data_IF_765234861062
#
_entry.id   IF_765234861062
#
_cell.length_a   1.000
_cell.length_b   1.000
_cell.length_c   1.000
_cell.angle_alpha   90.00
_cell.angle_beta   90.00
_cell.angle_gamma   90.00
#
_symmetry.space_group_name_H-M   'P 1'
#
loop_
_entity.id
_entity.type
_entity.pdbx_description
1 polymer ?
#
# COMPACT_ATOMS: atom_id res chain seq x y z
N UNK A 1 29.64 -5.62 -3.52
CA UNK A 1 30.54 -4.13 -2.73
C UNK A 1 29.57 -3.12 -3.73
N UNK A 2 29.10 -1.96 -2.29
CA UNK A 2 28.62 -0.92 -2.88
C UNK A 2 29.17 0.22 -2.76
N UNK A 3 29.22 1.11 -3.74
CA UNK A 3 30.33 2.48 -2.99
C UNK A 3 29.21 3.82 -3.15
N UNK A 4 29.74 4.62 -2.32
CA UNK A 4 28.71 5.34 -1.77
C UNK A 4 29.57 6.95 -1.74
N UNK A 5 29.30 8.21 -2.04
CA UNK A 5 29.41 9.48 -2.34
C UNK A 5 28.41 10.66 -1.27
N UNK A 6 27.45 11.11 -2.27
CA UNK A 6 26.42 12.22 -2.20
C UNK A 6 25.93 11.56 -0.57
N UNK A 7 26.08 10.56 -0.20
CA UNK A 7 25.27 10.63 1.46
C UNK A 7 26.29 10.96 2.48
N UNK A 8 27.82 10.60 1.83
CA UNK A 8 28.53 10.87 2.55
C UNK A 8 28.80 12.42 2.85
N UNK A 9 28.35 13.10 1.48
CA UNK A 9 28.72 14.89 1.58
C UNK A 9 27.73 15.27 2.37
N UNK A 10 26.37 14.50 2.39
CA UNK A 10 25.23 15.48 2.90
C UNK A 10 25.54 15.38 4.22
N UNK A 11 26.02 13.96 4.70
CA UNK A 11 26.00 13.45 6.49
C UNK A 11 27.59 13.96 6.74
N UNK A 12 28.38 12.71 6.95
CA UNK A 12 29.45 12.55 7.08
C UNK A 12 29.95 11.20 7.44
N UNK A 13 30.81 10.51 7.32
CA UNK A 13 31.68 9.31 8.16
C UNK A 13 30.59 8.03 8.84
N UNK A 14 29.96 8.74 9.75
CA UNK A 14 29.26 8.06 10.90
C UNK A 14 27.99 7.35 10.10
N UNK A 15 27.81 7.67 9.05
CA UNK A 15 26.43 6.92 7.58
C UNK A 15 27.17 5.34 7.96
N UNK A 16 28.23 5.09 7.92
CA UNK A 16 28.57 3.35 7.57
C UNK A 16 28.14 2.73 9.06
N UNK A 17 27.56 3.36 10.32
CA UNK A 17 27.35 2.55 11.21
C UNK A 17 25.46 2.17 10.83
N UNK A 18 25.23 2.90 10.40
CA UNK A 18 23.65 2.95 9.98
C UNK A 18 23.46 1.47 9.15
N UNK A 19 24.74 1.70 8.37
CA UNK A 19 24.67 0.82 7.03
C UNK A 19 25.27 -0.53 7.55
N UNK A 20 25.91 -0.61 8.53
CA UNK A 20 26.18 -2.13 8.97
C UNK A 20 25.03 -2.57 9.79
N UNK A 21 24.67 -1.88 11.26
CA UNK A 21 23.51 -2.30 11.54
C UNK A 21 22.49 -2.64 10.96
N UNK A 22 22.06 -1.69 9.84
CA UNK A 22 20.85 -1.44 9.20
C UNK A 22 20.31 -3.20 8.44
N UNK A 23 21.68 -3.44 7.42
CA UNK A 23 22.57 -4.84 6.74
C UNK A 23 22.05 -5.79 7.39
N UNK A 24 22.52 -6.17 8.66
CA UNK A 24 22.81 -7.02 9.66
C UNK A 24 21.12 -7.09 10.38
N UNK A 25 20.36 -5.93 10.32
CA UNK A 25 19.27 -6.57 10.72
C UNK A 25 18.41 -7.01 9.63
N UNK A 26 18.44 -6.44 8.15
CA UNK A 26 17.62 -6.95 7.11
C UNK A 26 18.13 -8.52 7.05
N UNK A 27 18.97 -8.56 6.84
CA UNK A 27 19.38 -10.48 6.92
C UNK A 27 19.01 -10.98 8.19
N UNK A 28 18.88 -10.34 9.20
CA UNK A 28 18.52 -11.07 10.31
C UNK A 28 16.89 -11.66 10.50
N UNK A 29 16.04 -10.78 10.20
CA UNK A 29 14.49 -10.44 10.13
C UNK A 29 14.24 -11.58 8.55
N UNK A 30 15.15 -11.29 7.70
CA UNK A 30 14.82 -12.19 6.31
C UNK A 30 14.50 -14.00 6.96
N UNK A 31 15.15 -14.48 8.18
CA UNK A 31 15.33 -15.59 8.93
C UNK A 31 14.52 -15.99 9.94
N UNK A 32 13.57 -14.99 10.34
CA UNK A 32 12.77 -14.45 11.21
C UNK A 32 10.98 -15.60 10.41
N UNK A 33 10.55 -16.35 10.52
CA UNK A 33 9.38 -16.95 9.91
C UNK A 33 8.19 -16.04 10.45
N UNK A 34 8.24 -15.85 11.95
CA UNK A 34 6.99 -14.34 12.16
C UNK A 34 7.07 -13.64 11.48
N UNK A 35 7.85 -13.02 10.82
CA UNK A 35 8.14 -11.93 10.25
C UNK A 35 7.90 -11.62 9.19
N UNK A 36 7.91 -12.57 8.10
CA UNK A 36 7.69 -13.54 6.58
C UNK A 36 6.89 -11.64 6.03
N UNK A 37 6.08 -11.16 6.81
CA UNK A 37 4.83 -10.22 6.62
C UNK A 37 5.51 -8.86 6.24
N UNK A 38 6.45 -8.80 7.16
CA UNK A 38 7.23 -7.46 7.02
C UNK A 38 8.15 -6.96 6.16
N UNK A 39 7.77 -5.98 5.48
CA UNK A 39 8.72 -5.26 4.65
C UNK A 39 10.09 -4.69 4.99
N UNK A 40 11.13 -5.74 4.66
CA UNK A 40 12.57 -5.37 5.75
C UNK A 40 12.19 -5.06 7.16
N UNK A 41 12.24 -3.88 7.68
CA UNK A 41 12.56 -3.25 8.81
C UNK A 41 10.92 -2.43 9.35
N UNK A 42 10.40 -2.08 8.12
CA UNK A 42 8.84 -1.94 8.42
C UNK A 42 7.40 -3.22 8.86
N UNK A 43 7.02 -2.84 9.58
CA UNK A 43 5.35 -3.81 10.15
C UNK A 43 4.47 -3.61 9.32
N UNK A 44 4.22 -4.36 8.96
CA UNK A 44 2.55 -4.37 7.92
C UNK A 44 1.69 -3.15 8.52
N UNK A 45 0.84 -2.50 7.85
CA UNK A 45 0.73 -1.17 8.01
C UNK A 45 -0.97 -1.48 8.46
N UNK A 46 -1.19 -1.13 10.02
CA UNK A 46 -2.41 -1.26 10.50
C UNK A 46 -3.21 -0.57 10.06
N UNK A 47 -4.60 -0.26 9.94
CA UNK A 47 -5.65 0.95 10.06
C UNK A 47 -5.32 1.50 11.22
N UNK A 48 -4.59 2.77 10.54
CA UNK A 48 -4.28 3.85 11.72
C UNK A 48 -4.81 5.33 11.23
N UNK A 49 -5.22 6.06 12.26
CA UNK A 49 -5.01 7.66 11.85
C UNK A 49 -4.78 8.32 13.00
N UNK A 50 -3.38 9.50 12.21
CA UNK A 50 -2.12 10.20 12.85
C UNK A 50 -1.34 9.05 13.91
N UNK A 51 -1.03 7.99 13.01
CA UNK A 51 0.02 6.76 14.13
C UNK A 51 -0.98 5.92 15.17
N UNK A 52 -2.30 6.62 15.49
CA UNK A 52 -3.28 5.45 16.37
C UNK A 52 -4.14 4.48 15.83
N UNK A 53 -4.15 3.34 16.28
CA UNK A 53 -5.13 2.60 15.84
C UNK A 53 -6.41 2.89 15.39
N UNK A 54 -7.40 2.45 14.57
CA UNK A 54 -8.66 2.78 14.39
C UNK A 54 -9.56 1.90 14.69
N UNK A 55 -10.82 2.28 15.25
CA UNK A 55 -12.05 1.23 15.79
C UNK A 55 -12.80 0.70 14.09
N UNK A 56 -12.80 -0.34 13.75
CA UNK A 56 -13.47 -0.73 12.89
C UNK A 56 -15.01 -0.54 12.93
N UNK A 57 -15.49 0.73 13.04
CA UNK A 57 -16.67 1.41 12.63
C UNK A 57 -17.81 0.71 12.20
N UNK A 58 -16.91 0.47 10.81
CA UNK A 58 -18.36 -0.44 9.67
C UNK A 58 -18.64 -1.69 10.51
N UNK A 59 -17.81 -2.81 11.19
CA UNK A 59 -18.30 -4.04 12.12
C UNK A 59 -19.38 -3.34 13.27
N UNK A 60 -19.74 -2.15 13.62
CA UNK A 60 -20.34 -1.59 14.38
C UNK A 60 -21.76 -1.30 13.99
N UNK A 61 -21.10 -0.05 12.69
CA UNK A 61 -22.45 0.19 12.21
C UNK A 61 -22.34 0.13 10.66
N UNK A 62 -22.77 -0.23 9.93
CA UNK A 62 -22.86 -0.58 8.72
C UNK A 62 -22.29 0.85 7.79
N UNK A 63 -22.90 2.14 8.20
CA UNK A 63 -22.50 3.40 7.90
C UNK A 63 -20.89 4.10 7.81
N UNK A 64 -20.48 4.53 6.84
CA UNK A 64 -18.97 5.17 6.45
C UNK A 64 -19.34 6.58 7.73
N UNK A 65 -18.48 6.91 8.53
CA UNK A 65 -18.12 7.73 9.71
C UNK A 65 -17.11 8.33 9.68
N UNK A 66 -16.60 9.31 8.51
CA UNK A 66 -15.84 9.72 8.55
C UNK A 66 -15.15 11.36 9.82
N UNK A 67 -13.84 11.11 9.84
CA UNK A 67 -13.04 11.61 11.35
C UNK A 67 -13.97 13.31 11.45
N UNK A 68 -14.48 14.06 10.80
CA UNK A 68 -15.04 15.53 11.30
C UNK A 68 -16.09 15.63 11.07
N UNK A 69 -16.44 17.09 11.68
CA UNK A 69 -17.46 17.74 11.67
C UNK A 69 -18.46 16.86 12.48
N UNK A 70 -19.86 16.58 12.11
CA UNK A 70 -20.65 15.80 12.95
C UNK A 70 -20.63 14.02 13.53
N UNK A 71 -20.03 13.80 12.41
CA UNK A 71 -19.41 12.60 12.32
C UNK A 71 -18.14 12.17 13.60
N UNK A 72 -17.43 12.84 13.58
CA UNK A 72 -16.64 12.47 14.53
C UNK A 72 -16.78 12.80 16.24
N UNK A 73 -18.08 13.60 16.20
CA UNK A 73 -18.62 13.74 17.69
C UNK A 73 -19.40 12.12 18.02
N UNK A 74 -20.32 11.53 16.60
CA UNK A 74 -20.62 10.13 16.86
C UNK A 74 -19.48 8.80 17.12
N UNK A 75 -18.33 9.38 16.38
CA UNK A 75 -17.01 7.87 16.44
C UNK A 75 -16.65 8.85 18.21
N UNK A 76 -16.85 9.25 18.56
CA UNK A 76 -16.19 9.61 20.17
C UNK A 76 -17.34 9.12 20.89
N UNK A 77 -18.68 9.52 20.85
CA UNK A 77 -19.58 8.67 21.33
C UNK A 77 -19.45 7.13 21.70
N UNK A 78 -19.22 6.53 20.18
CA UNK A 78 -19.04 4.95 20.32
C UNK A 78 -18.29 4.70 20.87
N UNK A 79 -16.79 5.33 20.61
CA UNK A 79 -15.45 4.84 21.19
C UNK A 79 -15.88 4.91 22.66
N UNK A 80 -16.39 6.02 23.56
CA UNK A 80 -16.70 6.16 24.66
C UNK A 80 -17.74 4.72 25.56
N UNK A 81 -18.77 4.62 24.50
CA UNK A 81 -19.46 2.99 24.82
C UNK A 81 -18.51 2.32 24.76
N UNK A 82 -17.93 1.68 24.01
CA UNK A 82 -17.17 0.75 23.99
C UNK A 82 -16.40 0.13 25.20
N UNK A 83 -15.87 1.73 25.57
CA UNK A 83 -14.73 2.14 26.93
C UNK A 83 -15.80 1.63 28.29
N UNK A 84 -16.48 2.07 28.19
CA UNK A 84 -17.83 1.62 29.51
C UNK A 84 -18.17 0.00 29.05
N UNK A 85 -18.02 -0.23 28.56
CA UNK A 85 -18.63 -1.80 28.36
C UNK A 85 -17.28 -2.89 28.29
N UNK A 86 -15.99 -2.01 28.18
CA UNK A 86 -15.08 -2.96 28.12
C UNK A 86 -14.55 -3.26 29.78
N UNK A 87 -14.60 -4.66 30.00
CA UNK A 87 -13.72 -4.87 31.52
C UNK A 87 -12.40 -5.09 31.03
N UNK A 88 -11.14 -3.99 31.83
CA UNK A 88 -9.94 -3.90 31.74
C UNK A 88 -9.26 -4.98 32.48
N UNK A 89 -9.99 -5.83 33.40
CA UNK A 89 -9.54 -6.86 34.24
C UNK A 89 -9.51 -8.18 33.80
N UNK A 90 -10.39 -8.14 32.49
CA UNK A 90 -10.47 -9.84 32.45
C UNK A 90 -9.47 -10.60 32.19
N UNK A 91 -9.26 -11.77 32.26
CA UNK A 91 -8.29 -12.67 32.05
C UNK A 91 -7.98 -12.55 30.23
N UNK A 92 -8.59 -12.37 29.35
CA UNK A 92 -8.38 -11.94 28.25
C UNK A 92 -7.45 -10.71 27.61
N UNK A 93 -7.38 -9.64 28.51
CA UNK A 93 -6.68 -8.64 28.60
C UNK A 93 -5.37 -8.71 29.27
N UNK A 94 -5.00 -9.98 29.76
CA UNK A 94 -3.80 -10.12 30.72
C UNK A 94 -2.58 -10.47 29.43
N UNK A 95 -1.84 -9.64 29.79
CA UNK A 95 -0.38 -9.76 28.62
C UNK A 95 0.15 -11.54 28.92
N UNK A 96 0.20 -12.03 28.01
CA UNK A 96 1.04 -13.42 28.25
C UNK A 96 1.98 -13.45 28.86
N UNK A 97 2.54 -14.37 30.09
CA UNK A 97 3.24 -14.25 31.26
C UNK A 97 4.52 -14.93 29.89
N UNK A 98 4.94 -15.16 29.42
CA UNK A 98 5.98 -15.59 28.40
C UNK A 98 6.40 -15.25 26.74
N UNK A 99 7.06 -14.23 26.97
CA UNK A 99 7.15 -14.02 25.43
C UNK A 99 8.53 -14.57 24.99
N UNK A 100 8.78 -15.72 24.00
CA UNK A 100 9.88 -15.91 23.70
C UNK A 100 10.68 -15.71 22.92
N UNK A 101 12.13 -15.61 23.02
CA UNK A 101 12.70 -15.15 21.78
C UNK A 101 12.82 -15.56 20.68
N UNK A 102 12.96 -14.98 19.23
CA UNK A 102 12.99 -15.75 18.14
C UNK A 102 14.38 -16.06 17.93
N UNK A 103 14.23 -17.95 17.23
CA UNK A 103 15.34 -18.44 17.06
C UNK A 103 15.76 -18.25 15.45
N UNK A 104 16.42 -17.23 14.69
CA UNK A 104 16.62 -17.37 13.30
C UNK A 104 18.11 -18.02 12.59
N UNK A 105 18.01 -18.17 11.44
CA UNK A 105 18.92 -18.75 10.88
C UNK A 105 19.47 -17.92 10.09
N UNK A 106 20.54 -17.00 10.48
CA UNK A 106 21.34 -16.07 9.81
C UNK A 106 21.77 -16.25 8.34
N UNK A 107 21.43 -15.66 6.91
CA UNK A 107 21.95 -15.89 6.07
C UNK A 107 23.03 -15.07 5.66
N UNK A 108 24.07 -15.11 4.52
CA UNK A 108 25.34 -14.95 4.07
C UNK A 108 24.78 -13.85 3.36
N UNK A 109 25.46 -12.42 2.75
CA UNK A 109 25.62 -11.58 1.89
C UNK A 109 25.29 -11.88 0.47
N UNK A 110 26.22 -13.73 0.28
CA UNK A 110 26.37 -14.09 -1.05
C UNK A 110 25.15 -14.86 -1.30
N UNK A 111 24.10 -15.50 -0.42
CA UNK A 111 22.89 -15.74 -0.54
C UNK A 111 21.85 -14.74 -1.00
N UNK A 112 22.06 -13.67 -0.80
CA UNK A 112 21.32 -12.54 -1.55
C UNK A 112 21.67 -11.65 -3.14
N UNK A 113 22.70 -12.01 -3.11
CA UNK A 113 23.08 -11.35 -4.68
C UNK A 113 22.57 -11.80 -5.69
N UNK A 114 21.58 -11.10 -6.27
CA UNK A 114 20.97 -11.69 -7.49
C UNK A 114 19.45 -12.37 -7.50
N UNK A 115 18.94 -12.38 -6.36
CA UNK A 115 17.67 -12.75 -6.04
C UNK A 115 16.20 -12.42 -6.98
N UNK A 116 16.58 -10.51 -7.10
CA UNK A 116 15.82 -10.02 -8.06
C UNK A 116 15.81 -9.72 -9.44
N UNK A 117 16.85 -10.77 -9.74
CA UNK A 117 16.92 -11.12 -11.55
C UNK A 117 16.09 -11.58 -12.13
N UNK A 118 15.38 -12.73 -11.41
CA UNK A 118 14.68 -13.68 -11.44
C UNK A 118 13.14 -12.80 -11.97
N UNK A 119 13.13 -11.61 -11.57
CA UNK A 119 11.74 -10.88 -11.95
C UNK A 119 11.93 -9.86 -13.14
N UNK A 120 13.14 -9.69 -13.33
CA UNK A 120 13.44 -8.86 -14.44
C UNK A 120 13.14 -9.33 -15.82
N UNK A 121 12.82 -8.92 -16.97
CA UNK A 121 12.33 -9.05 -17.97
C UNK A 121 12.02 -8.19 -18.89
N UNK A 122 11.94 -8.70 -20.20
CA UNK A 122 10.84 -8.01 -21.21
C UNK A 122 9.76 -7.55 -20.86
N UNK A 123 9.22 -6.71 -22.08
CA UNK A 123 7.61 -6.39 -21.70
C UNK A 123 7.20 -7.61 -21.90
N UNK A 124 7.44 -8.30 -22.95
CA UNK A 124 6.91 -9.42 -23.59
C UNK A 124 6.71 -10.51 -22.53
N UNK A 125 7.46 -10.58 -21.42
CA UNK A 125 7.64 -11.70 -20.37
C UNK A 125 6.31 -11.30 -19.60
N UNK A 126 5.56 -10.11 -19.69
CA UNK A 126 4.67 -9.63 -18.89
C UNK A 126 3.51 -10.07 -19.17
N UNK A 127 2.57 -10.68 -18.20
CA UNK A 127 1.15 -10.78 -18.19
C UNK A 127 -0.14 -9.81 -18.34
N UNK A 128 -0.12 -9.78 -19.30
CA UNK A 128 -1.33 -8.28 -19.85
C UNK A 128 -2.64 -8.41 -19.40
N UNK A 129 -2.85 -10.14 -19.22
CA UNK A 129 -3.97 -10.23 -18.69
C UNK A 129 -4.51 -10.16 -17.08
N UNK A 130 -3.26 -10.62 -16.65
CA UNK A 130 -3.32 -9.82 -15.52
C UNK A 130 -3.71 -8.63 -14.67
N UNK A 131 -4.45 -7.85 -14.50
CA UNK A 131 -4.62 -6.33 -14.41
C UNK A 131 -5.28 -6.06 -12.88
N UNK A 132 -4.96 -5.17 -12.32
CA UNK A 132 -5.33 -5.14 -11.43
C UNK A 132 -5.96 -4.09 -11.09
N UNK A 133 -6.50 -3.83 -9.81
CA UNK A 133 -7.51 -2.55 -9.58
C UNK A 133 -7.08 -1.91 -8.00
N UNK A 134 -7.34 -0.61 -7.70
CA UNK A 134 -7.01 0.03 -6.68
C UNK A 134 -8.03 0.21 -5.64
N UNK A 135 -7.76 -0.37 -4.61
CA UNK A 135 -8.75 -0.44 -3.58
C UNK A 135 -8.30 0.05 -2.35
N UNK A 136 -9.26 1.10 -1.86
CA UNK A 136 -9.35 2.45 -0.81
C UNK A 136 -9.61 1.72 0.53
N UNK A 137 -8.68 2.13 1.58
CA UNK A 137 -9.31 1.46 2.97
C UNK A 137 -9.49 3.03 3.04
N UNK A 138 -10.93 3.23 3.84
CA UNK A 138 -11.72 4.03 3.72
C UNK A 138 -11.16 4.69 5.42
N UNK A 139 -11.02 3.58 6.41
CA UNK A 139 -10.78 3.89 7.81
C UNK A 139 -9.28 4.61 7.95
N UNK A 140 -8.15 4.61 6.86
CA UNK A 140 -7.04 5.63 6.64
C UNK A 140 -6.80 6.55 5.67
N UNK A 141 -8.17 6.79 5.30
CA UNK A 141 -8.30 7.59 4.51
C UNK A 141 -8.36 9.33 5.27
N UNK A 142 -7.31 10.21 5.18
CA UNK A 142 -7.61 11.73 5.46
C UNK A 142 -8.44 12.46 3.91
N UNK A 143 -9.70 12.85 4.59
CA UNK A 143 -10.37 13.35 3.31
C UNK A 143 -9.91 15.15 3.09
N UNK A 144 -8.24 14.95 2.64
CA UNK A 144 -7.52 15.82 1.94
C UNK A 144 -7.68 15.93 0.75
N UNK A 145 -8.63 16.23 -0.57
CA UNK A 145 -8.61 17.25 -1.38
C UNK A 145 -7.96 16.08 -2.47
N UNK A 146 -7.85 15.13 -2.36
CA UNK A 146 -7.85 13.29 -3.39
C UNK A 146 -8.59 13.55 -4.21
N UNK A 147 -9.25 14.78 -4.86
CA UNK A 147 -10.23 14.82 -5.71
C UNK A 147 -9.01 15.27 -6.94
N UNK A 148 -8.07 15.81 -6.57
CA UNK A 148 -7.51 16.20 -8.02
C UNK A 148 -7.19 15.52 -9.36
N UNK A 149 -6.54 13.87 -8.62
CA UNK A 149 -6.29 13.17 -10.17
C UNK A 149 -6.71 12.00 -10.76
N UNK A 150 -7.97 11.95 -9.39
CA UNK A 150 -8.53 10.78 -9.75
C UNK A 150 -10.14 10.50 -10.53
N UNK A 151 -10.33 12.44 -10.08
CA UNK A 151 -11.89 12.33 -9.55
C UNK A 151 -12.80 13.02 -10.97
N UNK A 152 -11.73 12.92 -12.04
CA UNK A 152 -13.03 13.00 -13.07
C UNK A 152 -13.33 11.15 -13.77
N UNK A 153 -12.92 10.27 -12.40
CA UNK A 153 -13.66 8.94 -12.67
C UNK A 153 -14.12 8.29 -11.51
N UNK A 154 -13.98 8.97 -9.86
CA UNK A 154 -14.60 8.26 -8.93
C UNK A 154 -15.75 8.69 -8.45
N UNK A 155 -16.29 9.48 -9.45
CA UNK A 155 -18.37 9.23 -9.27
C UNK A 155 -18.26 7.72 -9.59
N UNK A 156 -17.77 6.53 -10.28
CA UNK A 156 -17.89 5.13 -10.88
C UNK A 156 -17.09 4.52 -10.15
N UNK A 157 -18.03 3.99 -8.98
CA UNK A 157 -17.43 2.71 -8.47
C UNK A 157 -17.61 1.35 -9.59
N UNK A 158 -16.35 0.89 -9.39
CA UNK A 158 -15.68 0.06 -9.54
C UNK A 158 -15.97 -0.97 -10.48
N UNK A 159 -15.64 -0.24 -12.14
CA UNK A 159 -15.57 -0.69 -13.42
C UNK A 159 -14.31 -0.07 -14.57
N UNK A 160 -14.29 1.30 -13.98
CA UNK A 160 -13.59 1.82 -14.74
C UNK A 160 -12.24 2.44 -14.66
N UNK A 161 -11.64 1.87 -13.27
CA UNK A 161 -10.18 1.62 -13.14
C UNK A 161 -9.14 0.97 -14.17
N UNK A 162 -8.18 2.03 -14.85
CA UNK A 162 -7.34 0.43 -15.41
C UNK A 162 -6.21 0.26 -14.79
N UNK A 163 -6.13 0.04 -13.46
CA UNK A 163 -5.32 -0.24 -12.80
C UNK A 163 -3.62 0.21 -13.34
N UNK A 164 -4.06 1.73 -13.33
CA UNK A 164 -2.48 2.20 -13.90
C UNK A 164 -0.94 2.58 -12.36
N UNK A 165 -1.51 2.17 -11.35
CA UNK A 165 -1.15 2.60 -9.60
C UNK A 165 -0.98 4.48 -9.67
N UNK A 166 -1.56 5.36 -10.36
CA UNK A 166 -1.00 6.53 -9.91
C UNK A 166 -1.80 7.11 -8.94
N UNK A 167 -2.53 6.80 -8.67
CA UNK A 167 -3.49 7.32 -7.32
C UNK A 167 -2.45 6.42 -5.86
N UNK A 168 -2.12 5.45 -6.19
CA UNK A 168 -1.32 4.83 -5.16
C UNK A 168 -0.32 5.16 -4.78
N UNK A 169 0.75 6.05 -6.10
CA UNK A 169 1.82 6.33 -5.81
C UNK A 169 2.07 7.93 -6.04
N UNK A 170 0.60 8.98 -5.17
CA UNK A 170 0.25 10.26 -5.17
C UNK A 170 -0.29 10.17 -3.20
N UNK A 171 -0.78 8.92 -3.05
CA UNK A 171 -1.26 8.60 -1.86
C UNK A 171 -0.38 9.23 -0.83
N UNK A 172 -0.69 10.48 -0.11
CA UNK A 172 0.10 10.55 1.28
C UNK A 172 0.41 9.75 2.16
N UNK A 173 -0.50 9.46 2.42
CA UNK A 173 -0.79 7.79 3.58
C UNK A 173 -0.32 6.33 3.03
N UNK A 174 0.93 5.96 3.79
CA UNK A 174 1.26 4.84 2.92
C UNK A 174 0.03 3.72 3.30
N UNK A 175 0.02 2.81 2.56
CA UNK A 175 -0.87 1.24 2.50
C UNK A 175 -2.16 2.13 2.77
N UNK A 176 -2.75 2.72 2.32
CA UNK A 176 -3.88 3.70 1.97
C UNK A 176 -4.70 3.34 1.09
N UNK A 177 -4.24 2.95 0.06
CA UNK A 177 -4.37 2.50 -1.51
C UNK A 177 -4.15 1.05 -1.53
N UNK A 178 -4.55 0.01 -2.09
CA UNK A 178 -3.98 -1.45 -2.24
C UNK A 178 -4.59 -1.63 -3.88
N UNK A 179 -3.40 -2.47 -4.56
CA UNK A 179 -3.77 -3.27 -5.79
C UNK A 179 -4.04 -4.56 -6.08
N UNK A 180 -5.31 -4.82 -5.62
CA UNK A 180 -6.02 -6.05 -5.55
C UNK A 180 -6.16 -6.69 -7.20
N UNK A 181 -6.13 -7.95 -7.01
CA UNK A 181 -6.52 -8.31 -8.75
C UNK A 181 -7.70 -8.45 -9.40
N UNK A 182 -8.00 -7.73 -10.23
CA UNK A 182 -9.12 -7.54 -10.90
C UNK A 182 -10.26 -8.60 -11.47
N UNK A 183 -10.97 -8.79 -10.65
CA UNK A 183 -12.05 -9.99 -10.55
C UNK A 183 -13.13 -10.03 -12.25
N UNK A 184 -13.04 -9.07 -12.80
CA UNK A 184 -13.52 -8.79 -14.36
C UNK A 184 -12.51 -8.93 -15.35
N UNK A 185 -12.49 -9.39 -16.89
CA UNK A 185 -11.85 -9.42 -17.36
C UNK A 185 -11.97 -8.10 -18.06
N UNK A 186 -10.90 -7.64 -18.66
CA UNK A 186 -9.75 -6.42 -18.84
C UNK A 186 -10.06 -5.86 -20.19
N UNK A 187 -10.66 -5.15 -20.86
CA UNK A 187 -11.04 -4.44 -22.11
C UNK A 187 -10.69 -3.22 -22.47
N UNK A 188 -9.40 -3.08 -23.29
CA UNK A 188 -9.02 -1.66 -23.24
C UNK A 188 -9.61 -0.71 -24.07
N UNK A 189 -10.16 0.41 -23.91
CA UNK A 189 -10.59 1.09 -23.97
C UNK A 189 -9.65 2.27 -25.51
N UNK A 190 -10.14 1.84 -26.56
CA UNK A 190 -9.42 2.34 -27.93
C UNK A 190 -9.91 3.53 -28.34
N UNK A 191 -11.24 4.02 -27.73
CA UNK A 191 -11.73 5.52 -28.55
C UNK A 191 -13.08 5.25 -29.56
N UNK A 192 -12.32 4.81 -30.68
CA UNK A 192 -13.34 4.05 -31.58
C UNK A 192 -13.21 2.54 -32.48
N UNK A 193 -14.29 2.07 -32.15
CA UNK A 193 -14.21 0.34 -32.80
C UNK A 193 -13.35 0.52 -33.94
N UNK A 194 -12.44 -1.09 -33.57
CA UNK A 194 -11.83 -1.49 -34.85
C UNK A 194 -12.13 -1.86 -35.65
N UNK A 195 -11.70 -1.74 -36.80
CA UNK A 195 -12.22 -2.16 -37.97
C UNK A 195 -13.27 -0.83 -38.49
N UNK A 196 -13.51 0.34 -38.11
CA UNK A 196 -13.97 1.42 -38.77
C UNK A 196 -12.82 2.44 -39.80
N UNK A 197 -12.89 2.27 -40.73
CA UNK A 197 -11.70 2.70 -41.56
C UNK A 197 -12.30 4.30 -41.55
N UNK A 198 -12.40 4.66 -40.74
CA UNK A 198 -12.02 6.72 -40.67
C UNK A 198 -11.07 6.69 -40.32
N UNK A 199 -10.31 7.37 -41.02
CA UNK A 199 -9.11 8.23 -40.86
C UNK A 199 -9.26 9.32 -40.78
N UNK A 200 -10.88 9.66 -39.78
CA UNK A 200 -11.26 11.28 -39.35
C UNK A 200 -11.43 11.40 -38.02
N UNK A 201 -10.09 11.27 -37.63
CA UNK A 201 -9.49 12.04 -36.13
C UNK A 201 -10.32 13.41 -36.38
N UNK A 202 -10.93 13.70 -35.26
CA UNK A 202 -11.48 15.37 -35.33
C UNK A 202 -10.18 16.41 -35.35
N UNK A 203 -10.05 16.86 -36.13
CA UNK A 203 -8.92 17.99 -36.48
C UNK A 203 -7.69 17.52 -37.06
N UNK A 204 -7.10 16.32 -37.22
CA UNK A 204 -6.20 15.52 -38.29
C UNK A 204 -6.13 14.97 -39.13
N UNK A 205 -6.18 15.70 -40.90
CA UNK A 205 -6.19 14.98 -41.68
C UNK A 205 -5.01 14.39 -42.21
N UNK A 206 -4.30 13.04 -41.84
CA UNK A 206 -3.36 12.44 -42.90
C UNK A 206 -3.36 12.43 -43.82
N UNK A 207 -2.96 12.87 -44.61
CA UNK A 207 -2.89 12.81 -46.10
C UNK A 207 -2.03 11.93 -46.75
N UNK A 208 -2.58 10.74 -46.93
CA UNK A 208 -1.83 9.76 -47.37
C UNK A 208 -1.23 9.87 -48.88
N UNK A 209 0.44 10.22 -49.49
CA UNK A 209 0.56 10.02 -50.55
C UNK A 209 1.29 8.31 -50.71
#
# INVERSE_FOLDING_TARGET
MFQVCSAVHNQEHTVIEDYVTGLKTLLYLRSVEELHNWDGQSPPTAPHQLGKPVLKVKDIIEENLPSFGPYLAKRQELKDSLYKEKDLLSEENMPEPQRPANAPKKPRVKDVIGLALSRIGTYGDLNNQEQVVALIDELKVFHFSMFCICVFIAKFHNRTSYGCTLCLSVCPIIDCISMVPRTTPYIPKRGIPLGTGNNLLPGVSMVTN
#
